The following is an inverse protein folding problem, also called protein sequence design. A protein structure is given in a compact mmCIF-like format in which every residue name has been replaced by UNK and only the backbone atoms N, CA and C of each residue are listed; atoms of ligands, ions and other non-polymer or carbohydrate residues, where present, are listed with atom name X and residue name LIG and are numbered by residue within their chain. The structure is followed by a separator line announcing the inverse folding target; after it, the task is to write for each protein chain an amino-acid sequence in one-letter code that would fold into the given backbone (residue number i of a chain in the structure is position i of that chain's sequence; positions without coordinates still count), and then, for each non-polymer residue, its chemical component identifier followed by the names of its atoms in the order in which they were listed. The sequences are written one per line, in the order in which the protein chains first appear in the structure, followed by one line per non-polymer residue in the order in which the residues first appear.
data_IF_050748936349
#
_entry.id   IF_050748936349
#
_cell.length_a   1.000
_cell.length_b   1.000
_cell.length_c   1.000
_cell.angle_alpha   90.00
_cell.angle_beta   90.00
_cell.angle_gamma   90.00
#
_symmetry.space_group_name_H-M   'P 1'
#
loop_
_entity.id
_entity.type
_entity.pdbx_description
1 polymer ?
#
# COMPACT_ATOMS: atom_id res chain seq x y z
N UNK A 1 -3.96 7.33 -5.65
CA UNK A 1 -4.57 6.02 -6.39
C UNK A 1 -6.07 5.67 -6.86
N UNK A 2 -6.15 5.86 -7.92
CA UNK A 2 -7.62 5.20 -8.15
C UNK A 2 -7.85 4.10 -9.26
N UNK A 3 -6.43 4.24 -10.20
CA UNK A 3 -7.21 3.17 -11.17
C UNK A 3 -5.41 2.60 -11.36
N UNK A 4 -5.14 2.58 -12.77
CA UNK A 4 -4.09 1.28 -13.26
C UNK A 4 -2.63 1.90 -12.44
N UNK A 5 -3.00 3.34 -12.63
CA UNK A 5 -1.96 3.65 -11.91
C UNK A 5 -1.02 3.65 -10.77
N UNK A 6 -1.64 2.55 -10.31
CA UNK A 6 -1.42 2.03 -8.91
C UNK A 6 0.22 1.32 -8.70
N UNK A 7 0.34 0.56 -10.36
CA UNK A 7 1.53 -0.25 -10.86
C UNK A 7 2.79 0.89 -10.92
N UNK A 8 2.28 2.02 -11.84
CA UNK A 8 3.78 2.36 -11.90
C UNK A 8 4.48 3.69 -10.78
N UNK A 9 3.42 3.98 -9.62
CA UNK A 9 3.24 4.58 -8.92
C UNK A 9 4.21 3.69 -7.57
N UNK A 10 3.75 2.52 -7.27
CA UNK A 10 4.79 1.25 -6.35
C UNK A 10 6.13 1.45 -7.60
N UNK A 11 5.86 0.82 -8.40
CA UNK A 11 7.23 1.07 -9.49
C UNK A 11 8.65 2.27 -9.00
N UNK A 12 7.92 3.35 -8.98
CA UNK A 12 8.69 4.23 -8.93
C UNK A 12 8.90 4.51 -7.72
N UNK A 13 8.43 4.30 -6.49
CA UNK A 13 8.62 3.88 -5.17
C UNK A 13 10.10 2.99 -5.03
N UNK A 14 9.42 1.76 -5.48
CA UNK A 14 10.89 1.12 -5.60
C UNK A 14 12.14 1.08 -6.37
N UNK A 15 12.23 2.29 -7.14
CA UNK A 15 13.28 2.43 -7.96
C UNK A 15 14.30 3.26 -7.16
N UNK A 16 13.74 3.85 -6.26
CA UNK A 16 14.56 4.35 -5.23
C UNK A 16 14.25 6.00 -4.94
N UNK A 17 12.69 6.44 -4.62
CA UNK A 17 11.99 7.10 -4.09
C UNK A 17 11.53 7.70 -3.17
N UNK A 18 12.43 7.27 -1.92
CA UNK A 18 11.99 7.49 -0.48
C UNK A 18 11.11 8.27 -0.40
N UNK A 19 10.16 8.03 0.95
CA UNK A 19 8.99 9.62 1.02
C UNK A 19 8.14 10.17 0.51
N UNK A 20 8.04 9.09 -0.53
CA UNK A 20 6.48 9.40 -1.04
C UNK A 20 5.70 9.33 -0.51
N UNK A 21 4.46 10.19 -0.80
CA UNK A 21 3.07 10.42 0.22
C UNK A 21 2.23 10.09 -0.61
N UNK A 22 0.63 9.77 -1.12
CA UNK A 22 -0.49 9.74 -1.50
C UNK A 22 -1.52 9.37 -0.81
N UNK A 23 -2.33 9.16 -1.37
CA UNK A 23 -3.95 8.35 -1.21
C UNK A 23 -4.29 8.00 -1.55
N UNK A 24 -5.80 7.11 -0.67
CA UNK A 24 -6.85 5.95 -1.50
C UNK A 24 -7.86 5.79 -0.68
N UNK A 25 -8.85 5.66 -1.05
CA UNK A 25 -10.15 5.39 -0.78
C UNK A 25 -10.38 3.72 -0.12
N UNK A 26 -9.89 3.74 1.44
CA UNK A 26 -10.47 2.30 2.03
C UNK A 26 -11.16 2.66 3.46
N UNK A 27 -11.61 1.84 4.46
CA UNK A 27 -12.47 1.43 5.30
C UNK A 27 -11.75 0.90 6.45
N UNK A 28 -10.34 0.83 6.50
CA UNK A 28 -9.52 0.83 6.76
C UNK A 28 -8.06 0.60 6.78
N UNK A 29 -7.18 0.08 7.78
CA UNK A 29 -5.81 0.45 6.49
C UNK A 29 -5.51 -1.14 5.98
N UNK A 30 -5.59 -2.09 6.99
CA UNK A 30 -5.52 -3.65 5.98
C UNK A 30 -6.31 -3.63 4.63
N UNK A 31 -7.76 -2.49 4.68
CA UNK A 31 -8.50 -2.72 3.29
C UNK A 31 -7.67 -1.78 3.02
N UNK A 32 -7.02 -1.01 3.01
CA UNK A 32 -6.34 -0.21 2.02
C UNK A 32 -5.17 -1.16 1.31
N UNK A 33 -4.34 -2.03 1.64
CA UNK A 33 -3.60 -2.52 0.88
C UNK A 33 -4.21 -3.69 0.36
N UNK A 34 -5.87 -4.19 -0.07
CA UNK A 34 -6.76 -4.69 -0.75
C UNK A 34 -7.04 -4.08 -1.85
N UNK A 35 -7.47 -2.99 -1.85
CA UNK A 35 -7.50 -1.90 -2.49
C UNK A 35 -6.35 -1.62 -3.29
N UNK A 36 -5.11 -1.92 -3.09
CA UNK A 36 -4.05 -1.72 -3.85
C UNK A 36 -4.06 -2.36 -4.65
N UNK A 37 -3.90 -4.18 -4.12
CA UNK A 37 -4.01 -5.17 -4.54
C UNK A 37 -4.93 -5.01 -5.95
N UNK A 38 -6.22 -4.61 -5.83
CA UNK A 38 -7.51 -4.53 -6.94
C UNK A 38 -6.98 -3.78 -7.89
N UNK A 39 -6.13 -2.48 -7.44
CA UNK A 39 -5.66 -1.48 -8.77
C UNK A 39 -4.83 -1.85 -9.36
N UNK A 40 -3.72 -2.85 -8.74
CA UNK A 40 -2.74 -3.35 -9.32
C UNK A 40 -3.19 -4.61 -10.32
N UNK A 41 -4.19 -5.05 -9.98
CA UNK A 41 -4.40 -6.30 -10.60
C UNK A 41 -5.27 -5.84 -12.04
N UNK A 42 -5.75 -4.61 -11.95
CA UNK A 42 -6.42 -3.77 -12.95
C UNK A 42 -5.39 -3.53 -14.40
N UNK A 43 -4.06 -3.20 -13.96
CA UNK A 43 -3.34 -2.83 -14.51
C UNK A 43 -2.63 -4.20 -15.66
N UNK A 44 -2.44 -3.42 -17.00
CA UNK A 44 -2.00 -4.83 -18.20
C UNK A 44 -0.73 -5.67 -17.37
N UNK A 45 0.28 -4.84 -16.63
CA UNK A 45 1.37 -5.47 -16.03
C UNK A 45 1.05 -6.03 -14.85
N UNK A 46 0.42 -5.55 -13.92
CA UNK A 46 0.04 -5.85 -12.62
C UNK A 46 -1.24 -7.32 -12.50
N UNK A 47 -1.92 -7.94 -14.02
CA UNK A 47 -3.02 -8.55 -13.93
C UNK A 47 -2.45 -9.70 -13.64
N UNK A 48 -1.28 -10.48 -14.36
CA UNK A 48 -0.39 -11.59 -13.85
C UNK A 48 -0.03 -12.05 -13.10
N UNK A 49 0.27 -11.22 -12.20
CA UNK A 49 1.11 -11.01 -10.82
C UNK A 49 0.08 -12.14 -9.72
N UNK A 50 0.96 -13.25 -9.07
CA UNK A 50 0.03 -13.22 -8.17
C UNK A 50 -0.31 -12.70 -6.71
N UNK A 51 -1.61 -12.85 -6.24
CA UNK A 51 -2.30 -12.11 -5.46
C UNK A 51 -1.38 -11.97 -4.11
N UNK A 52 -0.72 -12.63 -3.53
CA UNK A 52 0.18 -12.83 -2.59
C UNK A 52 1.51 -12.46 -2.94
N UNK A 53 2.23 -12.15 -4.01
CA UNK A 53 3.08 -11.32 -4.70
C UNK A 53 3.10 -9.72 -4.73
N UNK A 54 1.90 -9.37 -5.21
CA UNK A 54 1.28 -7.86 -5.11
C UNK A 54 1.78 -7.72 -3.65
N UNK A 55 0.94 -8.20 -2.43
CA UNK A 55 0.36 -8.37 -1.05
C UNK A 55 1.99 -8.36 -0.28
N UNK A 56 2.86 -9.07 -0.76
CA UNK A 56 4.21 -9.06 -0.23
C UNK A 56 5.07 -7.70 -0.50
N UNK A 57 4.96 -7.09 -1.92
CA UNK A 57 5.55 -6.06 -2.41
C UNK A 57 4.89 -4.90 -1.83
N UNK A 58 3.52 -4.93 -1.57
CA UNK A 58 2.84 -3.53 -0.92
C UNK A 58 3.15 -3.68 0.58
N UNK A 59 3.73 -4.56 1.14
CA UNK A 59 4.32 -4.53 2.54
C UNK A 59 5.58 -4.27 2.96
N UNK A 60 6.53 -4.66 1.92
CA UNK A 60 7.94 -4.13 1.79
C UNK A 60 8.19 -2.45 1.40
N UNK A 61 7.35 -2.01 0.60
CA UNK A 61 7.11 -0.83 -0.02
C UNK A 61 6.09 0.30 0.74
N UNK A 62 5.19 0.02 1.58
CA UNK A 62 4.71 0.96 2.00
C UNK A 62 5.00 0.43 3.79
N UNK A 63 5.57 1.94 4.06
CA UNK A 63 5.95 2.12 5.26
C UNK A 63 4.76 2.50 6.50
N UNK A 64 3.72 3.24 6.25
CA UNK A 64 2.63 3.70 7.09
C UNK A 64 1.19 3.85 6.77
N UNK A 65 0.70 3.74 6.71
CA UNK A 65 -0.58 3.91 6.49
C UNK A 65 -1.57 4.50 7.46
N UNK A 66 -1.92 5.99 7.17
CA UNK A 66 -2.53 6.66 8.02
C UNK A 66 -4.49 7.04 8.04
N UNK A 67 -5.43 6.10 8.38
CA UNK A 67 -6.57 6.07 8.26
C UNK A 67 -7.01 7.25 8.95
N UNK A 68 -7.93 8.31 8.32
CA UNK A 68 -8.93 8.80 8.40
C UNK A 68 -10.24 8.68 8.80
N UNK A 69 -10.43 9.42 9.74
CA UNK A 69 -12.01 8.99 10.11
C UNK A 69 -13.08 10.51 10.46
N UNK A 70 -14.17 10.87 10.23
CA UNK A 70 -15.37 11.48 10.38
C UNK A 70 -16.15 11.50 11.97
N UNK A 71 -16.39 11.96 12.57
CA UNK A 71 -17.17 12.09 13.63
C UNK A 71 -17.59 13.13 13.94
N UNK A 72 -19.41 13.31 13.15
CA UNK A 72 -20.12 14.59 12.96
C UNK A 72 -19.35 15.56 11.93
N UNK A 73 -18.36 16.59 12.27
CA UNK A 73 -17.53 17.59 11.74
C UNK A 73 -15.94 17.32 11.65
N UNK A 74 -15.68 16.78 12.55
CA UNK A 74 -14.32 16.50 13.32
C UNK A 74 -13.82 15.55 12.57
N UNK A 75 -12.58 15.64 11.62
CA UNK A 75 -11.41 14.78 11.19
C UNK A 75 -10.65 13.89 12.22
N UNK A 76 -10.64 13.23 12.44
CA UNK A 76 -9.29 12.42 13.10
C UNK A 76 -8.38 11.39 12.58
N UNK A 77 -7.77 10.64 13.28
CA UNK A 77 -7.03 9.93 12.69
C UNK A 77 -7.56 8.47 13.37
N UNK A 78 -8.26 7.82 12.82
CA UNK A 78 -8.98 6.16 12.92
C UNK A 78 -8.23 5.09 13.68
N UNK A 79 -6.83 5.15 12.48
CA UNK A 79 -6.13 4.20 12.56
C UNK A 79 -4.33 4.51 12.49
N UNK A 80 -3.34 3.78 12.42
CA UNK A 80 -2.14 3.75 11.90
C UNK A 80 -1.71 2.53 12.32
N UNK A 81 -1.45 1.93 10.84
CA UNK A 81 -0.67 1.20 10.06
C UNK A 81 0.94 1.39 10.27
N UNK A 82 1.64 0.83 11.20
CA UNK A 82 2.98 0.80 10.89
C UNK A 82 3.77 -0.44 11.89
N UNK A 83 4.73 -1.21 10.79
CA UNK A 83 4.87 -2.73 10.93
C UNK A 83 6.36 -2.95 10.30
N UNK A 84 7.63 -1.67 10.77
CA UNK A 84 8.74 -1.77 10.53
C UNK A 84 9.96 -3.21 10.80
N UNK A 85 9.00 -3.93 11.72
CA UNK A 85 9.36 -5.38 11.89
C UNK A 85 9.17 -6.04 10.95
N UNK A 86 8.28 -6.37 10.75
CA UNK A 86 7.78 -7.53 9.44
C UNK A 86 8.07 -6.77 8.21
N UNK A 87 8.71 -5.43 7.59
CA UNK A 87 9.70 -5.10 6.85
C UNK A 87 10.91 -6.05 6.88
N UNK A 88 11.47 -5.79 7.97
CA UNK A 88 12.47 -6.12 8.56
C UNK A 88 13.09 -7.58 8.61
N UNK A 89 11.97 -8.50 8.53
CA UNK A 89 11.82 -10.07 8.54
C UNK A 89 11.56 -10.07 6.94
N UNK A 90 11.03 -9.75 6.07
CA UNK A 90 10.35 -9.57 4.78
C UNK A 90 12.28 -9.68 4.16
N UNK A 91 12.68 -8.35 4.91
CA UNK A 91 14.13 -8.25 3.77
C UNK A 91 15.27 -9.41 4.35
N UNK A 92 15.25 -9.88 5.23
CA UNK A 92 16.07 -10.55 5.87
C UNK A 92 16.09 -12.33 5.17
N UNK A 93 14.54 -12.62 5.56
CA UNK A 93 14.17 -13.49 4.58
C UNK A 93 14.71 -14.06 2.99
N UNK A 94 14.72 -12.77 2.20
CA UNK A 94 15.00 -12.84 1.08
C UNK A 94 16.13 -12.73 0.47
N UNK A 95 17.41 -12.19 1.35
CA UNK A 95 19.05 -12.26 0.82
C UNK A 95 19.94 -14.03 1.48
#
# INVERSE_FOLDING_TARGET
LRGEEAFDYLRNVNSGHPGSITSIHAASAELAFEQLVLLIKQSRAGQELARADIKHLLYLLIDVIVQFGIRGRTRFIRELWYDPARKRRALAAGG
#
